data_IF_425923405283
#
_entry.id   IF_425923405283
#
_cell.length_a   1.000
_cell.length_b   1.000
_cell.length_c   1.000
_cell.angle_alpha   90.00
_cell.angle_beta   90.00
_cell.angle_gamma   90.00
#
_symmetry.space_group_name_H-M   'P 1'
#
loop_
_entity.id
_entity.type
_entity.pdbx_description
1 polymer ?
#
# COMPACT_ATOMS: atom_id res chain seq x y z
N UNK A 1 -18.65 -3.99 53.70
CA UNK A 1 -17.55 -3.49 52.79
C UNK A 1 -17.44 -4.81 51.63
N UNK A 2 -17.57 -6.07 52.32
CA UNK A 2 -17.64 -7.11 51.29
C UNK A 2 -18.44 -7.38 50.23
N UNK A 3 -19.31 -6.27 49.96
CA UNK A 3 -19.82 -6.22 48.95
C UNK A 3 -19.70 -5.35 47.50
N UNK A 4 -18.74 -4.43 48.04
CA UNK A 4 -17.88 -3.59 47.48
C UNK A 4 -17.19 -3.78 46.45
N UNK A 5 -16.25 -5.07 47.28
CA UNK A 5 -15.40 -5.22 46.33
C UNK A 5 -15.75 -6.52 45.31
N UNK A 6 -16.76 -6.86 45.75
CA UNK A 6 -17.07 -8.00 44.92
C UNK A 6 -17.09 -7.23 43.65
N UNK A 7 -17.70 -6.19 43.69
CA UNK A 7 -18.80 -5.47 42.21
C UNK A 7 -17.28 -4.32 41.63
N UNK A 8 -15.95 -4.61 42.33
CA UNK A 8 -14.83 -4.37 41.38
C UNK A 8 -14.36 -4.88 41.00
N UNK A 9 -14.19 -6.45 41.78
CA UNK A 9 -13.30 -6.94 41.34
C UNK A 9 -13.86 -7.66 39.98
N UNK A 10 -15.67 -7.84 39.27
CA UNK A 10 -16.08 -8.02 38.30
C UNK A 10 -15.91 -7.32 37.31
N UNK A 11 -15.46 -5.85 37.57
CA UNK A 11 -15.10 -4.82 37.12
C UNK A 11 -13.72 -4.89 36.48
N UNK A 12 -12.83 -5.39 37.11
CA UNK A 12 -11.52 -5.46 36.50
C UNK A 12 -11.73 -6.80 35.93
N UNK A 13 -12.81 -7.84 35.90
CA UNK A 13 -12.44 -9.11 35.51
C UNK A 13 -13.15 -9.13 33.83
N UNK A 14 -13.96 -7.89 33.91
CA UNK A 14 -15.01 -7.00 32.61
C UNK A 14 -14.05 -6.44 31.76
N UNK A 15 -13.24 -5.85 31.65
CA UNK A 15 -11.88 -4.99 31.64
C UNK A 15 -11.07 -5.57 30.99
N UNK A 16 -9.97 -6.44 31.68
CA UNK A 16 -9.43 -7.59 31.34
C UNK A 16 -9.93 -8.43 30.31
N UNK A 17 -11.38 -8.91 30.39
CA UNK A 17 -11.71 -9.85 29.22
C UNK A 17 -11.83 -9.01 27.98
N UNK A 18 -12.10 -7.91 27.43
CA UNK A 18 -12.35 -6.93 26.65
C UNK A 18 -10.70 -6.68 26.36
N UNK A 19 -10.02 -6.36 27.04
CA UNK A 19 -8.59 -6.37 26.66
C UNK A 19 -8.09 -7.25 26.02
N UNK A 20 -8.07 -8.98 26.57
CA UNK A 20 -7.70 -9.96 26.00
C UNK A 20 -8.37 -10.02 24.59
N UNK A 21 -9.64 -9.81 24.31
CA UNK A 21 -10.58 -9.93 22.85
C UNK A 21 -9.59 -9.07 21.77
N UNK A 22 -9.40 -7.91 22.40
CA UNK A 22 -8.43 -7.00 21.54
C UNK A 22 -7.37 -7.96 21.16
N UNK A 23 -6.52 -8.13 21.60
CA UNK A 23 -5.21 -8.89 21.58
C UNK A 23 -5.16 -10.05 20.77
N UNK A 24 -6.35 -10.93 20.96
CA UNK A 24 -6.52 -12.10 20.36
C UNK A 24 -7.04 -11.62 18.89
N UNK A 25 -8.02 -10.49 18.44
CA UNK A 25 -8.18 -10.18 16.94
C UNK A 25 -6.87 -9.70 16.19
N UNK A 26 -5.71 -9.32 17.34
CA UNK A 26 -4.59 -8.58 16.26
C UNK A 26 -4.15 -10.03 15.90
N UNK A 27 -3.60 -10.74 16.92
CA UNK A 27 -2.92 -12.25 16.51
C UNK A 27 -3.89 -13.19 15.19
N UNK A 28 -5.19 -13.61 15.33
CA UNK A 28 -5.97 -13.43 14.32
C UNK A 28 -5.59 -13.06 12.89
N UNK A 29 -5.39 -11.92 12.77
CA UNK A 29 -5.08 -11.30 11.32
C UNK A 29 -3.40 -11.87 10.74
N UNK A 30 -2.63 -11.91 12.11
CA UNK A 30 -1.25 -12.25 11.71
C UNK A 30 -1.41 -14.13 11.60
N UNK A 31 -2.01 -14.80 12.09
CA UNK A 31 -2.29 -15.99 11.63
C UNK A 31 -2.75 -16.52 10.48
N UNK A 32 -3.43 -15.48 9.72
CA UNK A 32 -3.87 -15.85 8.51
C UNK A 32 -2.77 -15.13 7.49
N UNK A 33 -2.48 -16.43 6.56
CA UNK A 33 -1.70 -15.63 5.58
C UNK A 33 -1.61 -14.28 4.70
N UNK A 34 -2.54 -13.63 5.00
CA UNK A 34 -2.75 -12.08 4.39
C UNK A 34 -1.45 -10.95 4.36
N UNK A 35 -1.15 -10.96 6.12
CA UNK A 35 -0.07 -9.79 6.06
C UNK A 35 1.13 -9.84 5.40
N UNK A 36 1.41 -11.25 4.90
CA UNK A 36 2.66 -11.63 4.32
C UNK A 36 2.91 -11.93 3.35
N UNK A 37 1.52 -12.00 2.39
CA UNK A 37 1.41 -12.05 0.77
C UNK A 37 1.01 -10.75 0.51
N UNK A 38 0.36 -10.06 1.26
CA UNK A 38 -0.72 -8.67 0.78
C UNK A 38 -0.21 -7.22 0.89
N UNK A 39 -0.24 -6.39 0.62
CA UNK A 39 -0.19 -5.02 1.10
C UNK A 39 -1.67 -4.81 1.50
N UNK A 40 -1.99 -3.89 2.59
CA UNK A 40 -3.25 -2.26 2.07
C UNK A 40 -3.00 -1.58 1.50
N UNK A 41 -4.01 -1.81 1.06
CA UNK A 41 -4.62 -0.36 -0.19
C UNK A 41 -3.53 0.69 -0.32
N UNK A 42 -3.92 1.60 1.03
CA UNK A 42 -2.83 2.22 1.43
C UNK A 42 -1.19 2.17 1.08
N UNK A 43 -0.72 1.32 1.39
CA UNK A 43 0.81 0.93 1.52
C UNK A 43 1.10 0.28 -0.69
N UNK A 44 0.30 -0.13 -0.95
CA UNK A 44 -0.06 -0.37 -2.26
C UNK A 44 0.09 0.89 -3.26
N UNK A 45 -0.79 1.87 -2.78
CA UNK A 45 -1.19 2.91 -3.67
C UNK A 45 0.51 3.86 -3.22
N UNK A 46 0.70 4.02 -2.14
CA UNK A 46 2.24 4.76 -1.58
C UNK A 46 3.39 4.16 -2.91
N UNK A 47 3.11 2.70 -2.59
CA UNK A 47 4.58 2.05 -3.52
C UNK A 47 4.40 2.17 -5.04
N UNK A 48 3.59 2.30 -5.66
CA UNK A 48 2.94 2.89 -7.07
C UNK A 48 3.28 4.08 -6.81
N UNK A 49 2.85 5.49 -6.61
CA UNK A 49 2.83 6.52 -6.47
C UNK A 49 4.95 6.57 -6.35
N UNK A 50 5.35 6.21 -5.21
CA UNK A 50 6.92 6.31 -5.33
C UNK A 50 7.53 5.85 -6.32
N UNK A 51 7.02 4.61 -7.07
CA UNK A 51 7.81 4.08 -8.26
C UNK A 51 7.43 5.02 -9.50
N UNK A 52 5.99 5.47 -9.40
CA UNK A 52 5.88 6.33 -10.47
C UNK A 52 6.73 7.48 -10.11
N UNK A 53 7.09 7.77 -9.28
CA UNK A 53 7.88 9.52 -9.07
C UNK A 53 9.30 9.56 -9.26
N UNK A 54 9.69 8.21 -8.68
CA UNK A 54 11.03 7.76 -9.51
C UNK A 54 11.61 7.94 -11.18
N UNK A 55 10.49 7.20 -11.96
CA UNK A 55 10.58 6.43 -13.29
C UNK A 55 10.86 8.35 -13.44
N UNK A 56 9.14 9.07 -13.34
CA UNK A 56 9.30 10.52 -13.95
C UNK A 56 10.77 11.23 -13.66
N UNK A 57 11.07 10.71 -12.52
CA UNK A 57 12.27 12.01 -12.49
C UNK A 57 13.38 11.14 -13.35
N UNK A 58 13.88 10.00 -13.43
CA UNK A 58 14.51 9.57 -14.09
C UNK A 58 14.13 10.14 -15.70
N UNK A 59 13.17 10.03 -16.17
CA UNK A 59 12.52 10.20 -17.91
C UNK A 59 13.54 11.37 -18.00
N UNK A 60 13.00 12.97 -17.08
CA UNK A 60 12.74 14.18 -16.86
C UNK A 60 14.30 14.55 -16.91
N UNK A 61 15.10 14.09 -15.85
CA UNK A 61 16.89 13.80 -15.46
C UNK A 61 17.45 14.07 -16.60
N UNK A 62 17.11 12.51 -17.56
CA UNK A 62 17.65 12.58 -18.69
C UNK A 62 17.16 13.49 -20.12
N UNK A 63 16.10 14.05 -20.14
CA UNK A 63 15.46 14.86 -21.15
C UNK A 63 16.11 16.28 -20.44
N UNK A 64 16.29 16.77 -19.32
CA UNK A 64 17.04 18.27 -18.64
C UNK A 64 18.41 18.29 -18.79
N UNK A 65 19.07 16.89 -18.75
CA UNK A 65 20.65 17.00 -18.41
C UNK A 65 21.33 17.05 -16.78
N UNK A 66 20.03 16.56 -15.93
CA UNK A 66 20.18 16.73 -14.50
C UNK A 66 18.86 16.92 -13.54
N UNK A 67 19.32 16.73 -12.41
CA UNK A 67 18.19 16.80 -11.67
C UNK A 67 17.96 18.68 -11.18
N UNK A 68 16.62 18.59 -11.23
CA UNK A 68 16.35 20.13 -10.63
C UNK A 68 14.80 20.23 -10.06
N UNK A 69 14.95 21.79 -10.19
CA UNK A 69 13.11 22.05 -9.46
C UNK A 69 12.10 21.88 -10.39
N UNK A 70 12.43 21.69 -11.65
CA UNK A 70 11.52 21.27 -12.90
C UNK A 70 10.94 19.74 -12.86
N UNK A 71 12.28 18.66 -12.48
CA UNK A 71 12.33 17.70 -12.75
C UNK A 71 11.70 16.92 -11.49
N UNK A 72 11.70 17.60 -10.57
CA UNK A 72 10.76 17.24 -9.20
C UNK A 72 9.42 17.64 -9.16
N UNK A 73 9.19 18.75 -9.86
CA UNK A 73 7.53 19.20 -10.21
C UNK A 73 6.94 17.85 -10.81
N UNK A 74 7.37 17.90 -12.18
CA UNK A 74 6.61 16.67 -13.21
C UNK A 74 6.68 15.64 -12.53
N UNK A 75 7.89 14.71 -11.57
CA UNK A 75 7.76 13.77 -10.88
C UNK A 75 6.84 13.77 -9.54
N UNK A 76 6.28 14.73 -9.09
CA UNK A 76 5.51 14.84 -8.16
C UNK A 76 4.32 14.41 -8.93
N UNK A 77 3.69 15.97 -9.84
CA UNK A 77 2.43 15.79 -10.92
C UNK A 77 2.46 13.94 -11.13
N UNK A 78 3.02 13.26 -11.49
CA UNK A 78 3.03 12.23 -12.18
C UNK A 78 2.72 10.83 -11.63
N UNK A 79 3.18 11.35 -9.73
CA UNK A 79 3.52 10.50 -9.20
C UNK A 79 1.91 10.62 -8.14
N UNK A 80 0.97 12.14 -8.11
CA UNK A 80 -0.04 12.22 -7.71
C UNK A 80 -1.12 12.09 -8.86
N UNK A 81 -0.64 12.26 -9.95
CA UNK A 81 -1.90 11.50 -11.26
C UNK A 81 -2.64 10.30 -11.28
N UNK A 82 -0.98 9.37 -11.07
CA UNK A 82 -0.84 7.93 -10.74
C UNK A 82 -1.91 7.77 -9.73
N UNK A 83 -1.60 8.44 -8.24
CA UNK A 83 -2.23 7.78 -7.00
C UNK A 83 -3.55 8.30 -6.85
N UNK A 84 -3.87 9.27 -8.04
CA UNK A 84 -5.43 9.44 -8.09
C UNK A 84 -6.21 8.48 -9.56
N UNK A 85 -5.25 7.90 -9.92
CA UNK A 85 -6.02 6.94 -11.09
C UNK A 85 -5.92 5.44 -10.57
N UNK A 86 -5.21 5.25 -9.66
CA UNK A 86 -5.16 4.26 -8.96
C UNK A 86 -6.83 3.57 -8.39
N UNK A 87 -7.24 3.24 -8.55
CA UNK A 87 -8.48 1.97 -8.14
C UNK A 87 -8.50 1.14 -7.16
N UNK A 88 -7.68 1.97 -5.99
CA UNK A 88 -7.27 0.91 -4.65
C UNK A 88 -8.20 1.46 -3.39
N UNK A 89 -8.72 0.60 -2.66
CA UNK A 89 -9.20 1.27 -1.68
C UNK A 89 -8.25 0.20 -0.03
N UNK A 90 -8.27 1.82 0.25
CA UNK A 90 -6.72 1.95 1.58
C UNK A 90 -7.10 0.99 2.49
N UNK A 91 -8.70 0.54 3.09
CA UNK A 91 -9.31 -0.61 3.69
C UNK A 91 -8.89 -2.20 3.13
N UNK A 92 -8.49 -2.05 1.91
CA UNK A 92 -8.12 -3.80 1.54
C UNK A 92 -6.97 -4.47 1.62
N UNK A 93 -7.10 -5.26 1.03
CA UNK A 93 -5.74 -5.82 0.93
C UNK A 93 -5.53 -6.71 -0.62
N UNK A 94 -4.57 -6.28 -0.81
CA UNK A 94 -4.03 -6.69 -2.69
C UNK A 94 -2.98 -7.48 -2.48
N UNK A 95 -2.30 -8.63 -3.28
CA UNK A 95 -1.20 -9.65 -3.76
C UNK A 95 -0.46 -8.29 -3.93
N UNK A 96 1.08 -8.99 -2.59
CA UNK A 96 1.93 -8.14 -2.94
C UNK A 96 2.67 -8.92 -3.99
N UNK A 97 2.58 -9.75 -4.59
CA UNK A 97 3.51 -9.68 -6.30
C UNK A 97 3.22 -8.95 -7.06
N UNK A 98 1.76 -8.48 -6.97
CA UNK A 98 0.93 -7.57 -8.59
C UNK A 98 1.50 -6.48 -8.22
N UNK A 99 1.23 -6.37 -6.88
CA UNK A 99 1.66 -4.32 -6.41
C UNK A 99 3.01 -4.07 -6.91
N UNK A 100 4.13 -5.47 -6.38
CA UNK A 100 5.85 -5.39 -6.53
C UNK A 100 5.96 -5.48 -8.33
N UNK A 101 5.23 -6.12 -9.28
CA UNK A 101 5.26 -6.44 -10.52
C UNK A 101 4.86 -4.93 -11.21
N UNK A 102 3.94 -4.49 -10.63
CA UNK A 102 3.69 -2.88 -11.56
C UNK A 102 4.57 -1.89 -11.01
N UNK A 103 5.33 -2.64 -9.93
CA UNK A 103 6.86 -1.01 -9.12
C UNK A 103 7.36 -1.37 -10.27
N UNK A 104 7.89 -2.83 -10.32
CA UNK A 104 8.86 -3.10 -10.80
C UNK A 104 9.27 -2.65 -12.80
N UNK A 105 7.65 -3.00 -13.48
CA UNK A 105 7.56 -2.32 -14.71
C UNK A 105 8.00 -0.82 -14.47
N UNK A 106 7.30 -0.04 -13.88
CA UNK A 106 7.72 1.12 -13.86
C UNK A 106 9.53 1.85 -13.62
N UNK A 107 9.67 0.98 -12.66
CA UNK A 107 11.41 0.82 -12.81
C UNK A 107 11.96 0.67 -13.55
N UNK A 108 11.73 -0.45 -14.68
CA UNK A 108 12.90 -1.40 -15.41
C UNK A 108 12.35 -0.24 -16.95
N UNK A 109 11.04 0.07 -16.88
CA UNK A 109 10.75 1.01 -18.37
C UNK A 109 11.29 2.15 -18.41
N UNK A 110 11.35 2.72 -17.19
CA UNK A 110 11.98 4.16 -17.26
C UNK A 110 13.47 4.40 -17.07
N UNK A 111 14.01 3.34 -16.65
CA UNK A 111 15.29 3.17 -16.62
C UNK A 111 16.33 2.52 -18.32
N UNK A 112 15.32 1.70 -18.86
CA UNK A 112 16.22 1.10 -19.82
C UNK A 112 15.18 1.81 -21.04
N UNK A 113 14.25 1.94 -21.36
CA UNK A 113 13.14 2.19 -21.83
C UNK A 113 12.64 3.72 -22.16
N UNK A 114 13.31 4.53 -21.18
CA UNK A 114 13.02 6.00 -21.18
C UNK A 114 11.71 6.65 -21.06
N UNK A 115 10.33 5.53 -20.39
CA UNK A 115 9.42 5.99 -20.95
C UNK A 115 9.03 6.77 -19.32
N UNK A 116 8.14 8.06 -20.34
CA UNK A 116 7.15 8.42 -18.71
C UNK A 116 6.48 7.48 -17.86
N UNK A 117 5.93 7.79 -16.41
CA UNK A 117 5.57 6.93 -15.64
C UNK A 117 4.10 6.41 -16.27
N UNK A 118 3.56 7.79 -16.65
CA UNK A 118 1.95 7.33 -16.51
C UNK A 118 1.78 6.61 -17.99
N UNK A 119 2.85 6.34 -19.01
CA UNK A 119 3.15 5.91 -20.06
C UNK A 119 3.35 4.30 -19.59
N UNK A 120 3.93 4.08 -18.90
CA UNK A 120 4.03 2.80 -18.47
C UNK A 120 2.89 1.88 -17.28
N UNK A 121 2.52 2.70 -16.66
CA UNK A 121 1.14 3.10 -15.82
C UNK A 121 -0.14 1.87 -16.37
N UNK A 122 -0.30 3.33 -17.87
CA UNK A 122 -1.54 2.68 -18.60
C UNK A 122 -1.14 1.59 -19.54
N UNK A 123 0.66 1.55 -20.02
CA UNK A 123 0.70 0.25 -21.19
C UNK A 123 0.48 -1.31 -20.08
N UNK A 124 1.33 -1.11 -19.29
CA UNK A 124 1.73 -2.14 -17.92
C UNK A 124 0.14 -2.93 -17.92
N UNK A 125 -0.08 -4.43 -18.09
CA UNK A 125 -0.72 -5.12 -17.59
C UNK A 125 -0.50 -5.65 -15.95
N UNK A 126 0.62 -5.06 -15.22
CA UNK A 126 0.82 -5.80 -14.01
C UNK A 126 0.30 -4.55 -13.17
N UNK A 127 0.39 -2.99 -13.45
CA UNK A 127 0.06 -1.87 -13.07
C UNK A 127 -1.87 -1.50 -13.13
N UNK A 128 -2.27 -2.88 -13.97
CA UNK A 128 -4.06 -3.05 -13.69
C UNK A 128 -4.93 -4.18 -13.13
N UNK A 129 -6.06 -3.99 -12.68
CA UNK A 129 -6.73 -5.06 -12.13
C UNK A 129 -6.51 -5.66 -10.88
N UNK A 130 -5.61 -4.72 -10.23
CA UNK A 130 -5.29 -5.18 -8.89
C UNK A 130 -5.98 -6.10 -7.82
N UNK A 131 -5.11 -7.54 -7.79
CA UNK A 131 -6.13 -8.65 -7.17
C UNK A 131 -6.57 -8.74 -5.69
N UNK A 132 -7.66 -7.91 -5.44
CA UNK A 132 -7.74 -8.09 -3.75
C UNK A 132 -8.16 -9.50 -3.20
N UNK A 133 -7.65 -9.63 -1.92
CA UNK A 133 -7.70 -11.04 -1.19
C UNK A 133 -8.61 -10.36 -0.10
N UNK A 134 -9.82 -11.44 -0.39
CA UNK A 134 -10.88 -11.54 0.57
C UNK A 134 -10.44 -11.89 1.82
N UNK A 135 -10.83 -10.96 2.92
CA UNK A 135 -10.34 -11.77 4.17
C UNK A 135 -11.30 -12.96 5.24
N UNK A 136 -11.85 -13.72 3.65
CA UNK A 136 -12.37 -15.14 4.03
C UNK A 136 -12.21 -16.22 3.31
N UNK A 137 -12.08 -17.45 3.18
CA UNK A 137 -11.93 -18.28 2.34
C UNK A 137 -13.31 -18.49 1.80
N UNK A 138 -13.50 -18.42 0.15
CA UNK A 138 -14.23 -18.92 -0.25
C UNK A 138 -14.54 -20.55 -0.19
#
# INVERSE_FOLDING_TARGET
>A
MRSREHQFMNKVVAILFILTALVANCNLIESTSLTKNSYTGGEAREKIRNAAFNAEGIFYEKEFGGYNGLVTTKAFDAALLISLSLDLDDSKYYKKDKVNDCVSDMEQFSNIGHYQAFRIFTLSENCRNFEEIGLLPK
#
